data_IF_441348680382
#
_entry.id   IF_441348680382
#
_cell.length_a   1.000
_cell.length_b   1.000
_cell.length_c   1.000
_cell.angle_alpha   90.00
_cell.angle_beta   90.00
_cell.angle_gamma   90.00
#
_symmetry.space_group_name_H-M   'P 1'
#
loop_
_entity.id
_entity.type
_entity.pdbx_description
1 polymer ?
#
# COMPACT_ATOMS: atom_id res chain seq x y z
N UNK A 1 48.67 -33.58 16.59
CA UNK A 1 48.22 -31.72 16.60
C UNK A 1 47.31 -31.19 15.76
N UNK A 2 48.11 -31.65 14.21
CA UNK A 2 47.16 -30.99 12.84
C UNK A 2 46.26 -32.07 12.87
N UNK A 3 46.29 -33.11 13.01
CA UNK A 3 45.08 -33.93 12.34
C UNK A 3 44.24 -34.11 13.77
N UNK A 4 44.41 -33.78 14.44
CA UNK A 4 43.15 -33.31 15.70
C UNK A 4 42.43 -31.95 15.22
N UNK A 5 43.37 -31.19 14.92
CA UNK A 5 42.66 -29.47 14.13
C UNK A 5 42.19 -29.70 13.18
N UNK A 6 42.19 -30.68 12.19
CA UNK A 6 41.41 -30.64 11.15
C UNK A 6 40.57 -31.96 11.24
N UNK A 7 40.30 -32.75 12.07
CA UNK A 7 39.34 -33.59 13.35
C UNK A 7 37.97 -32.32 13.55
N UNK A 8 38.58 -31.94 14.57
CA UNK A 8 37.81 -30.61 15.46
C UNK A 8 37.19 -29.86 14.31
N UNK A 9 37.65 -29.67 13.18
CA UNK A 9 37.50 -28.42 12.17
C UNK A 9 36.20 -29.19 11.37
N UNK A 10 36.27 -30.26 10.95
CA UNK A 10 35.44 -31.30 10.22
C UNK A 10 34.25 -31.33 11.07
N UNK A 11 34.28 -31.53 12.34
CA UNK A 11 33.04 -31.56 13.42
C UNK A 11 32.27 -30.48 13.39
N UNK A 12 33.01 -29.01 13.58
CA UNK A 12 32.27 -28.24 13.58
C UNK A 12 31.25 -27.51 12.47
N UNK A 13 32.21 -28.06 11.42
CA UNK A 13 31.33 -28.06 9.73
C UNK A 13 30.56 -28.64 9.72
N UNK A 14 30.22 -29.79 10.53
CA UNK A 14 29.06 -30.92 10.23
C UNK A 14 28.24 -30.44 11.11
N UNK A 15 27.85 -29.37 12.81
CA UNK A 15 27.43 -29.49 13.09
C UNK A 15 26.80 -27.95 12.77
N UNK A 16 27.90 -27.13 12.25
CA UNK A 16 27.06 -25.79 11.54
C UNK A 16 26.13 -26.03 10.01
N UNK A 17 26.63 -27.15 10.16
CA UNK A 17 25.63 -27.71 8.76
C UNK A 17 24.24 -28.01 9.45
N UNK A 18 24.19 -29.15 10.44
CA UNK A 18 23.16 -29.56 10.95
C UNK A 18 22.30 -28.44 11.92
N UNK A 19 22.79 -27.20 12.10
CA UNK A 19 22.15 -26.03 12.64
C UNK A 19 21.14 -25.32 11.61
N UNK A 20 22.16 -25.15 10.38
CA UNK A 20 22.03 -24.40 9.13
C UNK A 20 20.48 -25.04 8.76
N UNK A 21 20.75 -26.52 8.55
CA UNK A 21 19.52 -27.64 8.09
C UNK A 21 17.88 -26.93 9.11
N UNK A 22 18.35 -27.48 10.52
CA UNK A 22 16.74 -27.11 11.02
C UNK A 22 16.31 -25.49 11.31
N UNK A 23 17.01 -24.80 11.02
CA UNK A 23 17.16 -23.60 10.91
C UNK A 23 15.75 -23.45 9.60
N UNK A 24 16.27 -23.69 8.70
CA UNK A 24 15.68 -23.94 7.39
C UNK A 24 14.38 -24.09 7.38
N UNK A 25 14.29 -25.58 8.22
CA UNK A 25 12.99 -26.26 8.71
C UNK A 25 12.09 -25.43 9.27
N UNK A 26 12.57 -24.74 10.29
CA UNK A 26 12.08 -23.93 10.89
C UNK A 26 11.22 -22.40 10.31
N UNK A 27 12.03 -22.29 9.49
CA UNK A 27 11.68 -21.24 8.80
C UNK A 27 10.58 -21.50 7.75
N UNK A 28 10.73 -22.60 7.18
CA UNK A 28 9.91 -23.19 5.93
C UNK A 28 8.44 -23.57 6.79
N UNK A 29 8.76 -23.40 7.86
CA UNK A 29 7.36 -23.74 8.67
C UNK A 29 6.44 -22.56 9.26
N UNK A 30 7.07 -21.41 9.72
CA UNK A 30 6.53 -19.78 9.49
C UNK A 30 6.29 -19.89 8.64
N UNK A 31 7.09 -20.06 7.61
CA UNK A 31 6.56 -19.22 5.91
C UNK A 31 5.21 -19.93 5.12
N UNK A 32 5.08 -21.58 5.14
CA UNK A 32 4.16 -21.60 5.56
C UNK A 32 2.56 -21.35 5.97
N UNK A 33 2.91 -20.85 6.64
CA UNK A 33 1.71 -20.44 8.10
C UNK A 33 1.49 -18.56 7.78
N UNK A 34 2.27 -17.80 7.00
CA UNK A 34 2.24 -16.66 6.47
C UNK A 34 0.96 -16.53 5.71
N UNK A 35 0.09 -15.68 6.32
CA UNK A 35 -1.27 -15.32 4.97
C UNK A 35 -1.28 -14.12 5.15
N UNK A 36 -0.98 -13.09 6.08
CA UNK A 36 -0.38 -11.90 5.48
C UNK A 36 0.47 -11.13 5.07
N UNK A 37 0.40 -9.64 4.31
CA UNK A 37 1.37 -9.21 3.21
C UNK A 37 2.69 -9.23 4.07
N UNK A 38 2.85 -8.40 5.24
CA UNK A 38 4.02 -8.27 6.08
C UNK A 38 4.61 -9.65 6.67
N UNK A 39 4.05 -10.46 6.81
CA UNK A 39 4.76 -12.35 7.40
C UNK A 39 4.83 -12.78 6.32
N UNK A 40 3.87 -12.66 5.02
CA UNK A 40 5.03 -13.78 3.78
C UNK A 40 6.23 -12.70 3.23
N UNK A 41 5.90 -11.20 3.09
CA UNK A 41 7.50 -10.78 3.18
C UNK A 41 8.59 -10.73 4.25
N UNK A 42 8.15 -11.09 5.37
CA UNK A 42 9.53 -11.32 5.92
C UNK A 42 10.13 -12.89 5.53
N UNK A 43 8.88 -13.62 5.85
CA UNK A 43 9.15 -15.20 5.56
C UNK A 43 10.34 -15.10 4.42
N UNK A 44 10.07 -14.33 3.34
CA UNK A 44 10.95 -14.53 2.12
C UNK A 44 12.15 -13.64 2.61
N UNK A 45 12.26 -12.59 3.00
CA UNK A 45 13.74 -12.16 3.18
C UNK A 45 14.61 -12.91 4.56
N UNK A 46 13.73 -13.72 5.04
CA UNK A 46 14.41 -14.40 6.19
C UNK A 46 15.18 -15.94 5.35
N UNK A 47 14.45 -16.96 4.54
CA UNK A 47 14.52 -17.46 3.59
C UNK A 47 15.72 -17.32 2.68
N UNK A 48 15.76 -16.01 2.18
CA UNK A 48 16.76 -15.44 1.57
C UNK A 48 17.82 -15.13 2.21
N UNK A 49 18.02 -14.68 3.16
CA UNK A 49 19.53 -14.60 4.32
C UNK A 49 19.83 -16.06 4.57
N UNK A 50 18.65 -17.18 5.04
CA UNK A 50 19.37 -18.47 5.51
C UNK A 50 20.25 -19.08 4.13
N UNK A 51 20.03 -18.60 3.07
CA UNK A 51 20.04 -18.95 1.49
C UNK A 51 21.94 -18.54 1.48
N UNK A 52 21.59 -17.69 1.52
CA UNK A 52 22.70 -17.04 1.48
C UNK A 52 24.15 -17.39 2.70
N UNK A 53 23.74 -17.30 3.79
CA UNK A 53 24.64 -18.21 4.66
C UNK A 53 24.78 -19.50 4.46
N UNK A 54 24.34 -20.45 4.24
CA UNK A 54 24.12 -21.65 4.04
C UNK A 54 25.01 -22.45 2.61
N UNK A 55 24.96 -21.29 1.52
CA UNK A 55 25.56 -21.46 0.26
C UNK A 55 23.62 -22.57 -0.20
N UNK A 56 22.90 -22.83 0.13
CA UNK A 56 22.01 -23.16 -0.29
C UNK A 56 21.13 -23.69 0.88
N UNK A 57 19.49 -23.64 0.22
CA UNK A 57 18.26 -24.12 1.70
C UNK A 57 17.98 -25.06 0.84
N UNK A 58 17.91 -26.00 -0.11
CA UNK A 58 17.69 -27.13 -1.08
C UNK A 58 16.33 -26.52 -2.10
N UNK A 59 15.73 -27.78 -2.66
CA UNK A 59 15.21 -27.30 -3.95
C UNK A 59 13.66 -26.97 -3.30
N UNK A 60 13.25 -27.57 -2.08
CA UNK A 60 11.97 -27.50 -1.39
C UNK A 60 11.94 -25.48 -0.70
N UNK A 61 13.04 -25.26 -0.19
CA UNK A 61 13.01 -24.24 0.12
C UNK A 61 12.97 -22.96 -0.52
N UNK A 62 13.86 -23.49 -1.73
CA UNK A 62 13.68 -22.38 -3.19
C UNK A 62 12.47 -22.29 -4.08
N UNK A 63 11.77 -24.10 -4.21
CA UNK A 63 10.51 -23.54 -4.05
C UNK A 63 9.17 -22.89 -3.95
N UNK A 64 9.74 -23.02 -1.82
CA UNK A 64 8.50 -22.15 -0.98
C UNK A 64 8.79 -20.56 -1.50
N UNK A 65 9.92 -20.00 -1.42
CA UNK A 65 10.35 -18.64 -2.01
C UNK A 65 9.52 -18.03 -3.30
N UNK A 66 9.39 -19.27 -4.08
CA UNK A 66 8.76 -18.85 -5.07
C UNK A 66 7.07 -19.01 -5.18
N UNK A 67 6.92 -19.70 -4.45
CA UNK A 67 5.19 -19.98 -4.07
C UNK A 67 4.90 -18.42 -3.07
N UNK A 68 5.40 -18.36 -2.42
CA UNK A 68 5.64 -17.49 -1.06
C UNK A 68 5.04 -15.86 -2.60
N UNK A 69 6.85 -15.64 -3.22
CA UNK A 69 6.51 -14.43 -3.92
C UNK A 69 5.40 -14.40 -5.12
N UNK A 70 4.53 -15.58 -5.29
CA UNK A 70 3.41 -15.23 -6.35
C UNK A 70 2.11 -14.68 -5.67
N UNK A 71 2.07 -15.79 -4.15
CA UNK A 71 1.16 -15.28 -3.18
C UNK A 71 0.96 -13.97 -2.76
N UNK A 72 2.39 -13.25 -2.45
CA UNK A 72 2.31 -11.93 -2.61
C UNK A 72 2.29 -10.83 -3.73
N UNK A 73 2.12 -11.28 -4.99
CA UNK A 73 2.10 -10.73 -5.88
C UNK A 73 0.16 -10.75 -5.97
N UNK A 74 -0.92 -11.97 -5.85
CA UNK A 74 -1.76 -11.72 -5.84
C UNK A 74 -2.28 -10.95 -5.11
N UNK A 75 -1.78 -10.44 -3.63
CA UNK A 75 -2.17 -10.23 -2.24
C UNK A 75 -2.47 -8.14 -2.81
N UNK A 76 -1.24 -8.08 -3.74
CA UNK A 76 -1.01 -6.84 -4.01
C UNK A 76 -1.94 -6.46 -5.13
N UNK A 77 -2.25 -7.61 -5.99
CA UNK A 77 -3.08 -7.05 -6.87
C UNK A 77 -4.52 -7.16 -6.23
N UNK A 78 -4.86 -7.82 -5.27
CA UNK A 78 -6.07 -7.50 -4.82
C UNK A 78 -6.36 -6.40 -3.91
N UNK A 79 -5.18 -6.15 -3.38
CA UNK A 79 -5.32 -4.84 -2.49
C UNK A 79 -5.68 -3.28 -3.64
N UNK A 80 -4.78 -3.68 -4.56
CA UNK A 80 -4.30 -2.56 -5.89
C UNK A 80 -6.29 -2.67 -6.32
N UNK A 81 -7.03 -3.50 -6.46
CA UNK A 81 -8.30 -3.82 -7.27
C UNK A 81 -9.27 -2.99 -6.00
N UNK A 82 -9.19 -3.15 -4.56
CA UNK A 82 -10.04 -2.88 -3.33
C UNK A 82 -9.75 -1.40 -3.39
N UNK A 83 -8.44 -0.68 -3.57
CA UNK A 83 -8.01 0.35 -3.88
C UNK A 83 -9.22 1.48 -5.00
N UNK A 84 -8.82 0.42 -5.96
CA UNK A 84 -9.61 1.29 -7.55
C UNK A 84 -11.15 1.08 -7.36
N UNK A 85 -11.45 0.47 -6.48
CA UNK A 85 -13.44 -0.20 -6.54
C UNK A 85 -13.67 0.73 -5.46
N UNK A 86 -13.21 1.28 -4.10
CA UNK A 86 -13.31 2.66 -3.40
C UNK A 86 -13.40 3.85 -3.84
N UNK A 87 -12.26 4.12 -4.37
CA UNK A 87 -12.05 5.55 -5.19
C UNK A 87 -13.42 5.80 -6.44
N UNK A 88 -13.24 4.83 -7.00
CA UNK A 88 -14.73 4.46 -8.03
C UNK A 88 -16.19 4.77 -7.35
N UNK A 89 -16.37 4.02 -6.25
CA UNK A 89 -17.33 4.62 -5.40
C UNK A 89 -17.18 6.02 -4.64
N UNK A 90 -16.48 6.40 -4.57
CA UNK A 90 -16.48 7.70 -4.00
C UNK A 90 -17.14 8.50 -5.07
N UNK A 91 -16.18 8.24 -6.10
CA UNK A 91 -16.20 9.10 -7.14
C UNK A 91 -17.12 9.59 -7.67
N UNK A 92 -18.10 8.09 -7.71
CA UNK A 92 -19.81 8.43 -8.22
C UNK A 92 -20.41 8.63 -6.99
N UNK A 93 -20.33 8.59 -5.58
CA UNK A 93 -21.27 9.59 -4.90
C UNK A 93 -20.81 10.99 -5.16
N UNK A 94 -19.80 11.40 -5.13
CA UNK A 94 -19.30 13.14 -5.36
C UNK A 94 -20.11 13.30 -6.51
N UNK A 95 -20.37 12.35 -7.58
CA UNK A 95 -21.10 13.22 -9.02
C UNK A 95 -22.31 13.17 -8.53
N UNK A 96 -23.20 12.05 -7.87
CA UNK A 96 -24.64 11.85 -7.78
C UNK A 96 -25.06 12.97 -6.83
N UNK A 97 -23.93 13.53 -6.22
CA UNK A 97 -24.19 14.90 -5.13
C UNK A 97 -24.34 16.32 -5.86
N UNK A 98 -22.88 16.13 -6.90
CA UNK A 98 -22.78 17.35 -8.07
C UNK A 98 -23.93 17.58 -8.79
N UNK A 99 -24.40 16.47 -9.11
CA UNK A 99 -26.19 16.95 -10.11
C UNK A 99 -27.11 16.87 -9.06
N UNK A 100 -27.24 16.94 -8.26
CA UNK A 100 -28.10 16.93 -7.53
C UNK A 100 -28.55 18.18 -6.32
N UNK A 101 -29.56 18.66 -6.44
CA UNK A 101 -30.37 20.03 -6.16
C UNK A 101 -29.66 20.66 -4.68
N UNK A 102 -29.04 19.78 -3.99
CA UNK A 102 -28.58 20.36 -2.80
C UNK A 102 -27.33 20.77 -2.82
N UNK A 103 -26.25 20.83 -3.93
CA UNK A 103 -25.35 21.67 -4.19
C UNK A 103 -25.19 22.69 -4.95
N UNK A 104 -25.23 24.35 -3.86
CA UNK A 104 -25.72 25.25 -4.57
C UNK A 104 -24.64 26.81 -4.49
N UNK A 105 -24.53 27.38 -5.76
CA UNK A 105 -24.07 28.45 -5.70
C UNK A 105 -24.75 29.53 -3.86
N UNK A 106 -23.20 30.11 -3.63
CA UNK A 106 -23.52 30.64 -1.99
C UNK A 106 -23.54 30.37 -1.06
N UNK A 107 -23.40 28.54 -1.05
CA UNK A 107 -23.09 27.68 0.31
C UNK A 107 -22.02 27.77 1.00
N UNK A 108 -21.54 27.77 2.06
CA UNK A 108 -20.11 27.81 2.52
C UNK A 108 -19.03 26.84 2.76
N UNK A 109 -17.72 27.45 2.60
CA UNK A 109 -17.08 26.20 2.97
C UNK A 109 -17.32 24.75 3.78
N UNK A 110 -17.81 24.94 5.46
CA UNK A 110 -18.13 24.02 6.02
C UNK A 110 -19.35 22.98 5.68
N UNK A 111 -20.40 24.03 4.76
CA UNK A 111 -21.31 23.03 4.01
C UNK A 111 -20.96 22.70 2.79
N UNK A 112 -20.22 22.51 2.36
CA UNK A 112 -19.91 21.51 1.28
C UNK A 112 -19.25 20.78 1.64
N UNK A 113 -18.03 20.88 2.99
CA UNK A 113 -17.22 19.90 3.22
C UNK A 113 -18.05 18.62 4.26
N UNK A 114 -19.20 19.31 4.87
CA UNK A 114 -20.31 18.04 4.93
C UNK A 114 -21.20 17.78 3.95
N UNK A 115 -21.14 18.50 2.58
CA UNK A 115 -21.86 17.70 1.47
C UNK A 115 -21.11 16.51 0.88
N UNK A 116 -20.12 16.91 0.61
CA UNK A 116 -18.87 16.47 -0.17
C UNK A 116 -17.80 15.97 0.45
N UNK A 117 -17.46 16.10 1.74
CA UNK A 117 -16.29 16.10 2.30
C UNK A 117 -15.03 16.80 2.03
N UNK A 118 -13.61 16.22 2.02
CA UNK A 118 -12.66 17.03 1.89
C UNK A 118 -12.19 16.66 0.02
N UNK A 119 -11.95 17.82 -0.37
CA UNK A 119 -11.43 18.21 -2.29
C UNK A 119 -10.35 17.73 -1.92
N UNK A 120 -9.92 16.89 -3.27
CA UNK A 120 -8.97 15.45 -3.71
C UNK A 120 -8.11 17.07 -4.00
N UNK A 121 -8.33 18.21 -4.02
CA UNK A 121 -7.01 19.29 -4.59
C UNK A 121 -7.31 20.67 -3.81
N UNK A 122 -7.12 21.29 -3.36
CA UNK A 122 -7.38 22.87 -2.88
C UNK A 122 -5.96 23.51 -3.15
N UNK A 123 -6.68 24.75 -4.17
CA UNK A 123 -5.82 26.05 -4.76
C UNK A 123 -6.29 26.74 -4.26
N UNK A 124 -5.47 27.47 -3.72
CA UNK A 124 -5.32 29.32 -2.84
C UNK A 124 -5.01 30.37 -3.95
N UNK A 125 -5.91 31.33 -4.83
CA UNK A 125 -6.13 31.83 -5.62
C UNK A 125 -5.85 33.23 -5.40
N UNK A 126 -4.97 33.64 -4.70
CA UNK A 126 -4.82 35.36 -4.39
C UNK A 126 -4.00 35.27 -3.26
N UNK A 127 -3.02 36.28 -3.45
CA UNK A 127 -1.81 37.45 -2.50
C UNK A 127 -2.99 38.35 -1.61
N UNK A 128 -3.90 38.68 -2.31
CA UNK A 128 -4.15 39.77 -1.16
C UNK A 128 -5.30 39.21 -0.09
N UNK A 129 -5.28 40.11 1.47
CA UNK A 129 -5.96 40.30 2.53
C UNK A 129 -7.35 40.11 1.98
N UNK A 130 -7.93 40.81 1.08
CA UNK A 130 -9.02 41.30 1.38
C UNK A 130 -9.99 40.10 -0.09
N UNK A 131 -9.84 39.46 -0.64
CA UNK A 131 -10.33 38.62 -1.51
C UNK A 131 -9.28 37.63 -1.44
N UNK A 132 -9.86 36.48 -0.81
CA UNK A 132 -9.60 35.17 -0.47
C UNK A 132 -10.53 33.59 -1.75
N UNK A 133 -9.51 33.75 -2.97
CA UNK A 133 -10.14 32.76 -3.88
C UNK A 133 -9.49 31.44 -3.64
N UNK A 134 -10.60 30.58 -3.44
CA UNK A 134 -10.06 29.21 -3.49
C UNK A 134 -10.84 28.54 -4.48
N UNK A 135 -10.02 27.94 -5.45
CA UNK A 135 -10.45 26.34 -6.30
C UNK A 135 -10.34 25.00 -5.61
N UNK A 136 -11.35 24.35 -5.11
CA UNK A 136 -11.37 23.01 -5.12
C UNK A 136 -12.27 21.92 -5.97
N UNK A 137 -11.33 21.08 -6.09
CA UNK A 137 -10.65 20.16 -6.99
C UNK A 137 -11.88 18.50 -6.42
N UNK A 138 -12.95 17.95 -6.94
CA UNK A 138 -13.06 16.94 -6.77
C UNK A 138 -12.83 15.91 -8.01
N UNK A 139 -12.71 14.62 -7.75
CA UNK A 139 -12.58 13.79 -8.53
C UNK A 139 -13.67 12.76 -8.79
N UNK A 140 -14.91 13.12 -9.92
CA UNK A 140 -15.82 12.23 -10.22
C UNK A 140 -15.76 11.19 -11.14
N UNK A 141 -16.08 10.39 -11.30
CA UNK A 141 -16.40 8.73 -12.22
C UNK A 141 -15.91 9.69 -13.92
N UNK A 142 -16.44 10.87 -14.53
CA UNK A 142 -16.42 11.27 -15.49
C UNK A 142 -15.42 11.99 -15.90
N UNK A 143 -14.48 12.47 -15.02
CA UNK A 143 -14.09 13.88 -15.12
C UNK A 143 -13.23 14.45 -13.73
N UNK A 144 -13.72 15.56 -13.39
CA UNK A 144 -13.29 16.61 -12.17
C UNK A 144 -14.82 17.83 -12.21
N UNK A 145 -15.32 17.71 -10.81
CA UNK A 145 -15.91 18.96 -10.48
C UNK A 145 -15.24 19.72 -9.52
N UNK A 146 -15.18 20.99 -10.04
CA UNK A 146 -14.33 22.28 -9.79
C UNK A 146 -15.07 23.49 -9.02
N UNK A 147 -15.20 23.78 -8.20
CA UNK A 147 -15.60 24.32 -7.02
C UNK A 147 -14.63 25.67 -6.84
N UNK A 148 -15.33 26.88 -6.98
CA UNK A 148 -14.24 28.38 -6.87
C UNK A 148 -15.44 29.02 -5.42
N UNK A 149 -14.19 29.46 -4.94
CA UNK A 149 -15.35 29.95 -3.74
C UNK A 149 -14.20 31.60 -3.48
N UNK A 150 -15.56 32.23 -3.06
CA UNK A 150 -14.90 33.85 -3.49
C UNK A 150 -15.48 34.11 -1.68
N UNK A 151 -14.45 34.94 -0.98
CA UNK A 151 -14.96 35.22 0.52
C UNK A 151 -15.54 34.17 1.54
N UNK A 152 -15.73 32.80 1.01
CA UNK A 152 -15.79 31.45 1.47
C UNK A 152 -17.02 31.26 1.15
N UNK A 153 -17.49 31.51 0.60
CA UNK A 153 -18.68 31.13 -0.37
C UNK A 153 -18.34 30.68 -1.95
N UNK A 154 -18.94 29.36 -2.10
CA UNK A 154 -19.18 29.13 -3.69
C UNK A 154 -19.70 30.24 -4.33
N UNK A 155 -19.02 30.56 -5.39
CA UNK A 155 -19.80 31.56 -6.45
C UNK A 155 -19.75 30.52 -7.90
N UNK A 156 -18.97 29.71 -8.09
CA UNK A 156 -18.96 29.02 -9.20
C UNK A 156 -19.19 27.16 -9.12
N UNK A 157 -19.55 25.99 -10.08
CA UNK A 157 -19.86 24.48 -10.19
C UNK A 157 -19.27 24.77 -11.73
N UNK A 158 -18.11 24.03 -11.61
CA UNK A 158 -18.22 23.41 -13.24
C UNK A 158 -17.65 21.62 -13.37
N UNK A 159 -18.28 20.88 -14.31
CA UNK A 159 -18.05 19.71 -14.17
C UNK A 159 -16.83 19.75 -15.62
N UNK A 160 -16.09 19.19 -15.82
CA UNK A 160 -15.28 19.20 -16.38
C UNK A 160 -15.08 17.78 -16.97
#
# INVERSE_FOLDING_TARGET
>A
KYTEALEMNGELEFEVKALQYQAGIQLADLANKADEFEEIQMAIQSLERAREFAGGIGNRNEQLIIDLRSKLSELDKHKARIGIDERMEEARAIQAVARSPRLKIGMTVPQIQELLGEPHEKISRGNDIDHAEELWIYYIKDGTLQLSFQDYQLFKIEEI
#
